data_IF_604205273470
#
_entry.id   IF_604205273470
#
_cell.length_a   1.000
_cell.length_b   1.000
_cell.length_c   1.000
_cell.angle_alpha   90.00
_cell.angle_beta   90.00
_cell.angle_gamma   90.00
#
_symmetry.space_group_name_H-M   'P 1'
#
loop_
_entity.id
_entity.type
_entity.pdbx_description
1 polymer ?
#
# COMPACT_ATOMS: atom_id res chain seq x y z
N UNK A 1 20.00 -14.98 1.73
CA UNK A 1 20.14 -15.87 0.45
C UNK A 1 21.17 -13.93 -0.09
N UNK A 2 21.90 -14.73 -1.37
CA UNK A 2 22.78 -13.49 -1.89
C UNK A 2 21.65 -12.73 -2.74
N UNK A 3 21.52 -11.05 -2.42
CA UNK A 3 20.78 -10.74 -3.23
C UNK A 3 20.64 -10.33 -4.77
N UNK A 4 20.27 -11.05 -5.57
CA UNK A 4 20.57 -11.32 -6.80
C UNK A 4 21.19 -9.71 -7.53
N UNK A 5 22.01 -9.29 -8.03
CA UNK A 5 22.64 -8.01 -8.36
C UNK A 5 22.07 -7.78 -10.30
N UNK A 6 21.22 -7.19 -10.84
CA UNK A 6 20.47 -6.54 -11.96
C UNK A 6 21.54 -5.17 -12.73
N UNK A 7 21.03 -4.77 -13.92
CA UNK A 7 21.37 -3.62 -14.17
C UNK A 7 20.06 -3.06 -15.24
N UNK A 8 20.11 -1.60 -14.64
CA UNK A 8 18.99 -0.78 -15.35
C UNK A 8 19.44 -1.03 -17.13
N UNK A 9 18.30 -1.67 -17.66
CA UNK A 9 18.96 -1.51 -18.95
C UNK A 9 17.67 -0.46 -20.12
N UNK A 10 16.44 0.00 -19.53
CA UNK A 10 15.45 0.96 -20.36
C UNK A 10 15.06 1.19 -19.20
N UNK A 11 13.97 2.81 -19.25
CA UNK A 11 13.45 3.34 -18.46
C UNK A 11 12.70 4.39 -19.25
N UNK A 12 11.29 4.35 -19.38
CA UNK A 12 10.34 4.54 -20.01
C UNK A 12 9.42 5.79 -18.79
N UNK A 13 9.49 6.72 -18.50
CA UNK A 13 8.82 6.90 -17.08
C UNK A 13 8.77 6.30 -15.75
N UNK A 14 7.89 5.94 -15.36
CA UNK A 14 7.80 5.15 -14.10
C UNK A 14 8.13 3.46 -14.45
N UNK A 15 8.10 3.20 -15.61
CA UNK A 15 8.18 2.07 -15.94
C UNK A 15 9.51 1.74 -16.73
N UNK A 16 10.32 0.74 -15.65
CA UNK A 16 11.78 0.36 -16.11
C UNK A 16 12.03 -0.79 -15.96
N UNK A 17 13.06 -0.85 -17.17
CA UNK A 17 13.07 -2.28 -17.44
C UNK A 17 15.11 -2.95 -16.45
N UNK A 18 14.62 -3.76 -16.43
CA UNK A 18 16.14 -4.58 -15.19
C UNK A 18 16.53 -5.84 -15.74
N UNK A 19 17.50 -6.08 -16.04
CA UNK A 19 18.17 -7.16 -17.05
C UNK A 19 19.16 -7.66 -15.65
N UNK A 20 19.01 -9.39 -15.27
CA UNK A 20 19.47 -9.81 -14.45
C UNK A 20 20.36 -11.12 -15.00
N UNK A 21 21.67 -11.33 -14.48
CA UNK A 21 22.40 -12.57 -14.75
C UNK A 21 21.52 -14.47 -14.49
N UNK A 22 21.97 -15.41 -15.69
CA UNK A 22 20.72 -15.91 -15.96
C UNK A 22 20.27 -16.92 -14.76
N UNK A 23 19.43 -17.31 -14.38
CA UNK A 23 18.81 -18.11 -13.15
C UNK A 23 18.73 -17.33 -11.71
N UNK A 24 18.61 -16.18 -11.92
CA UNK A 24 18.88 -14.81 -11.09
C UNK A 24 17.69 -14.18 -11.04
N UNK A 25 16.51 -14.53 -11.98
CA UNK A 25 15.66 -13.71 -12.43
C UNK A 25 14.58 -12.91 -11.07
N UNK A 26 14.22 -11.91 -10.55
CA UNK A 26 13.43 -12.19 -9.49
C UNK A 26 11.89 -12.39 -9.75
N UNK A 27 11.32 -13.29 -9.21
CA UNK A 27 9.74 -12.97 -8.88
C UNK A 27 8.87 -11.87 -9.12
N UNK A 28 8.03 -12.48 -9.98
CA UNK A 28 6.67 -11.58 -10.25
C UNK A 28 6.10 -10.92 -8.99
N UNK A 29 6.26 -9.22 -8.67
CA UNK A 29 5.72 -8.78 -7.55
C UNK A 29 7.02 -8.58 -6.47
N UNK A 30 8.29 -9.22 -6.83
CA UNK A 30 9.07 -9.05 -5.93
C UNK A 30 9.82 -7.62 -6.02
N UNK A 31 10.29 -7.22 -4.79
CA UNK A 31 10.97 -5.53 -4.94
C UNK A 31 12.39 -6.18 -5.00
N UNK A 32 12.89 -4.45 -5.93
CA UNK A 32 14.11 -4.29 -6.23
C UNK A 32 14.89 -2.36 -6.30
N UNK A 33 15.32 -2.52 -5.37
CA UNK A 33 16.13 -1.78 -5.03
C UNK A 33 17.30 -1.17 -5.78
N UNK A 34 17.12 0.11 -5.88
CA UNK A 34 18.45 0.90 -6.89
C UNK A 34 18.77 2.07 -5.84
N UNK A 35 20.39 1.73 -5.04
CA UNK A 35 20.51 2.91 -4.53
C UNK A 35 20.69 4.20 -4.80
N UNK A 36 20.79 5.09 -3.87
CA UNK A 36 20.56 6.31 -4.27
C UNK A 36 21.71 6.89 -3.09
N UNK A 37 22.55 8.04 -3.77
CA UNK A 37 23.29 8.51 -2.85
C UNK A 37 23.21 9.92 -1.70
N UNK A 38 22.04 10.55 -1.89
CA UNK A 38 21.40 11.13 -1.01
C UNK A 38 20.28 10.79 -0.80
N UNK A 39 19.42 9.53 -1.42
CA UNK A 39 17.74 9.49 -0.43
C UNK A 39 17.88 8.44 -0.86
N UNK A 40 16.49 7.82 0.18
CA UNK A 40 16.30 6.29 -0.16
C UNK A 40 16.15 5.88 -1.43
N UNK A 41 16.85 4.09 -1.47
CA UNK A 41 16.44 3.91 -2.42
C UNK A 41 15.51 3.93 -3.50
N UNK A 42 15.74 3.65 -4.36
CA UNK A 42 14.58 3.54 -5.43
C UNK A 42 13.88 2.55 -5.33
N UNK A 43 12.37 2.19 -5.06
CA UNK A 43 11.97 0.92 -4.98
C UNK A 43 11.43 0.61 -6.33
N UNK A 44 11.74 -0.15 -7.04
CA UNK A 44 10.75 -1.16 -8.21
C UNK A 44 10.00 -2.34 -8.06
N UNK A 45 8.91 -2.04 -8.51
CA UNK A 45 8.20 -4.10 -8.60
C UNK A 45 7.92 -4.69 -9.03
N UNK A 46 8.61 -5.89 -9.81
CA UNK A 46 8.66 -6.54 -10.89
C UNK A 46 7.16 -6.90 -11.27
N UNK A 47 6.75 -6.46 -12.39
CA UNK A 47 5.38 -6.70 -13.21
C UNK A 47 4.87 -7.73 -14.22
N UNK A 48 6.47 -8.71 -14.66
CA UNK A 48 6.27 -9.06 -15.61
C UNK A 48 7.60 -9.65 -15.69
N UNK A 49 8.12 -11.12 -16.77
CA UNK A 49 8.89 -11.08 -17.22
C UNK A 49 8.96 -11.06 -18.68
N UNK A 50 10.19 -10.24 -19.37
CA UNK A 50 10.30 -9.69 -20.60
C UNK A 50 10.72 -10.84 -21.83
N UNK A 51 11.80 -11.50 -21.00
CA UNK A 51 12.56 -13.00 -21.76
C UNK A 51 13.68 -11.90 -21.63
N UNK A 52 14.64 -12.91 -22.31
CA UNK A 52 16.27 -12.46 -22.80
C UNK A 52 16.97 -11.96 -21.14
N UNK A 53 16.76 -12.64 -19.73
CA UNK A 53 16.41 -11.97 -18.42
C UNK A 53 16.40 -11.24 -17.98
N UNK A 54 15.35 -10.41 -18.41
CA UNK A 54 14.88 -9.04 -18.11
C UNK A 54 13.25 -8.83 -17.54
N UNK A 55 13.13 -8.48 -16.71
CA UNK A 55 12.22 -7.96 -15.70
C UNK A 55 11.92 -6.56 -16.49
N UNK A 56 10.45 -6.13 -16.14
CA UNK A 56 9.70 -5.15 -16.50
C UNK A 56 8.88 -4.79 -14.96
N UNK A 57 9.95 -3.18 -14.63
CA UNK A 57 9.14 -2.74 -13.47
C UNK A 57 8.21 -1.78 -13.34
N UNK A 58 7.43 -1.24 -12.23
CA UNK A 58 7.12 0.15 -11.96
C UNK A 58 7.88 0.25 -10.98
N UNK A 59 8.37 1.94 -11.21
CA UNK A 59 8.79 2.52 -10.10
C UNK A 59 7.67 2.88 -9.00
N UNK A 60 8.19 3.00 -7.82
CA UNK A 60 6.96 3.35 -6.43
C UNK A 60 7.25 5.30 -6.03
N UNK A 61 8.69 5.32 -7.05
CA UNK A 61 8.43 6.77 -6.97
C UNK A 61 9.55 7.38 -8.53
N UNK A 62 9.45 9.18 -8.35
CA UNK A 62 10.04 9.30 -9.59
C UNK A 62 11.10 8.55 -10.14
N UNK A 63 11.47 8.42 -11.29
CA UNK A 63 12.48 8.08 -12.22
C UNK A 63 13.86 9.23 -12.40
N UNK A 64 13.25 10.62 -12.03
CA UNK A 64 14.35 11.36 -12.72
C UNK A 64 15.46 11.21 -12.37
N UNK A 65 16.51 11.61 -13.11
CA UNK A 65 17.82 10.81 -13.05
C UNK A 65 18.44 9.47 -12.73
N UNK A 66 17.58 8.61 -13.16
CA UNK A 66 17.89 7.59 -13.29
C UNK A 66 18.54 7.17 -14.79
N UNK A 67 19.57 6.50 -14.18
CA UNK A 67 20.89 6.38 -15.22
C UNK A 67 20.92 4.71 -15.80
N UNK A 68 20.81 4.46 -16.87
CA UNK A 68 20.91 2.97 -17.62
C UNK A 68 22.27 2.41 -16.99
N UNK A 69 22.22 1.32 -16.84
CA UNK A 69 23.40 0.55 -16.20
C UNK A 69 23.75 0.51 -14.38
N UNK A 70 23.06 1.66 -13.79
CA UNK A 70 23.05 1.51 -12.86
C UNK A 70 22.83 0.03 -11.82
N UNK A 71 23.77 -0.43 -11.00
CA UNK A 71 22.95 -1.55 -10.00
C UNK A 71 21.26 -1.61 -9.74
N UNK A 72 21.16 -2.59 -9.63
CA UNK A 72 19.64 -2.83 -8.95
C UNK A 72 19.71 -4.27 -8.44
N UNK A 73 19.47 -4.47 -7.11
CA UNK A 73 19.43 -5.35 -6.12
C UNK A 73 18.08 -5.67 -5.68
N UNK A 74 18.00 -7.16 -6.16
CA UNK A 74 16.58 -7.71 -5.56
C UNK A 74 16.45 -8.01 -4.37
N UNK A 75 15.42 -8.01 -3.45
CA UNK A 75 15.22 -7.86 -1.92
C UNK A 75 14.85 -9.25 -1.69
N UNK A 76 14.40 -10.20 -2.57
CA UNK A 76 14.17 -11.48 -2.67
C UNK A 76 12.55 -12.03 -2.06
N UNK A 77 12.26 -10.67 -1.59
CA UNK A 77 10.61 -10.50 -1.06
C UNK A 77 9.45 -9.43 -2.28
N UNK A 78 8.42 -9.63 -2.58
CA UNK A 78 7.85 -8.41 -2.20
C UNK A 78 7.76 -7.09 -1.17
N UNK A 79 7.14 -6.16 -1.81
CA UNK A 79 7.35 -4.79 -0.93
C UNK A 79 6.62 -5.20 0.91
N UNK A 80 7.65 -4.92 1.52
CA UNK A 80 7.14 -5.60 3.08
C UNK A 80 6.62 -4.47 3.58
N UNK A 81 5.41 -4.07 4.65
CA UNK A 81 5.30 -3.05 5.08
C UNK A 81 5.02 -3.11 6.80
N UNK A 82 4.96 -2.56 7.54
CA UNK A 82 5.49 -2.77 9.04
C UNK A 82 3.32 -2.68 9.11
N UNK A 83 3.18 -3.78 10.33
CA UNK A 83 1.68 -3.89 10.99
C UNK A 83 1.80 -4.60 12.48
N UNK A 84 0.53 -4.56 13.12
CA UNK A 84 0.66 -4.59 14.40
C UNK A 84 0.09 -3.22 15.17
N UNK A 85 -0.14 -3.02 16.19
CA UNK A 85 -0.51 -1.86 17.52
C UNK A 85 0.31 -0.53 17.06
N UNK A 86 2.11 -0.67 16.70
CA UNK A 86 2.78 0.12 16.67
C UNK A 86 2.25 1.46 15.29
N UNK A 87 1.29 0.91 14.57
CA UNK A 87 1.35 1.23 13.14
C UNK A 87 -0.32 2.87 13.42
N UNK A 88 -0.64 2.37 14.63
CA UNK A 88 -2.03 2.94 15.33
C UNK A 88 -1.64 4.65 15.15
N UNK A 89 -2.02 5.30 14.21
CA UNK A 89 -1.89 7.09 14.22
C UNK A 89 -0.71 7.45 13.96
N UNK A 90 -0.50 6.82 12.95
CA UNK A 90 0.78 6.74 12.10
C UNK A 90 0.61 6.89 10.55
N UNK A 91 1.34 7.93 10.01
CA UNK A 91 0.96 7.99 8.70
C UNK A 91 2.18 7.53 7.47
N UNK A 92 2.08 6.35 6.88
CA UNK A 92 2.75 5.77 6.26
C UNK A 92 2.51 5.94 4.16
N UNK A 93 4.05 5.71 3.36
CA UNK A 93 3.74 5.93 2.14
C UNK A 93 3.55 4.71 1.94
N UNK A 94 3.42 4.15 0.15
CA UNK A 94 2.94 2.57 -0.05
C UNK A 94 4.26 1.72 0.10
N UNK A 95 5.45 2.15 0.51
CA UNK A 95 6.78 1.24 1.25
C UNK A 95 6.39 1.15 2.66
N UNK A 96 5.70 1.44 3.50
CA UNK A 96 5.39 1.30 4.50
C UNK A 96 6.43 2.63 5.40
N UNK A 97 7.39 3.16 5.03
CA UNK A 97 8.00 4.38 5.43
C UNK A 97 6.84 5.42 6.02
N UNK A 98 7.41 6.12 6.97
CA UNK A 98 6.61 6.99 7.71
C UNK A 98 6.92 8.39 7.62
N UNK A 99 5.72 9.05 7.00
CA UNK A 99 5.89 10.33 6.43
C UNK A 99 5.53 11.59 7.40
N UNK A 100 4.80 11.13 8.89
CA UNK A 100 4.13 11.84 9.42
C UNK A 100 5.22 13.17 10.11
N UNK A 101 6.58 12.49 10.41
CA UNK A 101 7.70 13.48 10.97
C UNK A 101 7.71 12.89 12.81
N UNK A 102 7.07 12.10 12.96
CA UNK A 102 6.83 11.57 14.46
C UNK A 102 7.89 10.35 14.46
N UNK A 103 9.22 10.41 14.02
CA UNK A 103 10.55 9.54 13.85
C UNK A 103 9.83 8.14 13.18
N UNK A 104 10.86 7.22 13.46
CA UNK A 104 10.41 5.61 12.89
C UNK A 104 9.36 4.66 13.56
N UNK A 105 9.18 4.20 13.02
CA UNK A 105 8.02 3.36 13.25
C UNK A 105 8.80 1.70 14.01
N UNK A 106 8.65 1.19 14.82
CA UNK A 106 9.49 -0.11 15.10
C UNK A 106 8.05 -1.36 15.18
N UNK A 107 8.19 -1.73 14.18
CA UNK A 107 7.49 -3.01 13.95
C UNK A 107 7.95 -4.12 14.37
N UNK A 108 7.26 -5.15 15.16
CA UNK A 108 7.72 -6.72 15.56
C UNK A 108 7.32 -7.52 14.25
N UNK A 109 6.84 -7.22 13.05
CA UNK A 109 5.86 -7.93 12.07
C UNK A 109 6.11 -7.05 11.03
N UNK A 110 6.44 -7.68 9.76
CA UNK A 110 6.16 -7.13 8.58
C UNK A 110 5.04 -8.23 7.78
N UNK A 111 4.45 -7.58 6.48
CA UNK A 111 3.43 -8.24 5.88
C UNK A 111 4.22 -7.79 4.28
N UNK A 112 4.15 -8.41 3.71
CA UNK A 112 3.55 -8.41 1.76
C UNK A 112 2.79 -7.53 1.75
N UNK A 113 2.78 -6.76 0.96
CA UNK A 113 1.66 -5.66 0.22
C UNK A 113 0.51 -6.80 -0.68
N UNK A 114 1.19 -8.05 -1.65
CA UNK A 114 0.48 -8.63 -2.45
C UNK A 114 0.29 -10.26 -1.09
N UNK A 115 -0.97 -10.59 -0.87
CA UNK A 115 -1.52 -11.78 -0.34
C UNK A 115 -2.44 -12.65 -1.27
N UNK A 116 -2.86 -13.58 -0.92
CA UNK A 116 -3.41 -14.59 -1.75
C UNK A 116 -5.03 -13.89 -1.29
N UNK A 117 -6.07 -14.17 -1.89
CA UNK A 117 -7.25 -13.85 -0.67
C UNK A 117 -7.89 -14.98 -0.42
N UNK A 118 -8.60 -14.83 0.98
CA UNK A 118 -8.92 -16.20 1.76
C UNK A 118 -9.50 -17.45 1.33
N UNK A 119 -9.57 -18.36 1.42
CA UNK A 119 -10.04 -19.18 0.57
C UNK A 119 -11.43 -19.61 0.98
N UNK A 120 -11.92 -20.48 0.14
CA UNK A 120 -13.55 -20.41 0.02
C UNK A 120 -13.89 -21.13 1.28
N UNK A 121 -12.97 -22.03 1.93
CA UNK A 121 -13.58 -22.70 3.32
C UNK A 121 -13.39 -21.81 4.68
N UNK A 122 -12.82 -20.62 4.41
CA UNK A 122 -12.24 -19.37 5.33
C UNK A 122 -13.29 -18.08 5.49
N UNK A 123 -14.31 -18.33 4.26
CA UNK A 123 -15.50 -17.47 4.02
C UNK A 123 -16.43 -17.93 4.83
N UNK A 124 -16.99 -16.73 5.36
CA UNK A 124 -18.30 -16.89 6.56
C UNK A 124 -19.37 -16.69 5.84
N UNK A 125 -20.08 -17.62 5.85
CA UNK A 125 -21.67 -17.72 5.13
C UNK A 125 -22.99 -16.81 5.93
N UNK A 126 -22.72 -16.43 6.87
CA UNK A 126 -22.92 -15.64 7.87
C UNK A 126 -23.39 -13.76 7.64
N UNK A 127 -24.30 -13.60 7.59
CA UNK A 127 -24.70 -12.21 7.11
C UNK A 127 -24.72 -11.29 8.59
N UNK A 128 -23.74 -10.85 8.60
CA UNK A 128 -24.01 -9.99 9.93
C UNK A 128 -24.26 -8.17 9.60
N UNK A 129 -25.56 -7.68 10.09
CA UNK A 129 -25.15 -6.04 9.87
C UNK A 129 -24.13 -5.70 11.00
N UNK A 130 -23.43 -4.71 10.31
CA UNK A 130 -22.73 -3.83 10.85
C UNK A 130 -23.40 -2.78 11.08
N UNK A 131 -23.35 -2.28 12.64
CA UNK A 131 -24.43 -0.99 13.00
C UNK A 131 -23.60 0.29 13.14
N UNK A 132 -23.96 1.09 12.22
CA UNK A 132 -22.81 2.33 11.64
C UNK A 132 -23.33 3.18 12.99
N UNK A 133 -24.22 3.81 13.47
CA UNK A 133 -24.87 4.97 14.54
C UNK A 133 -25.78 5.80 13.91
N UNK A 134 -25.68 5.90 12.34
CA UNK A 134 -26.21 6.79 11.60
C UNK A 134 -27.49 6.22 11.15
N UNK A 135 -28.33 6.80 11.24
CA UNK A 135 -29.99 6.14 10.98
C UNK A 135 -30.33 5.89 9.51
N UNK A 136 -29.89 7.20 8.93
CA UNK A 136 -29.90 7.04 7.37
C UNK A 136 -29.68 5.40 6.62
N UNK A 137 -28.35 5.26 6.76
CA UNK A 137 -27.42 4.00 6.77
C UNK A 137 -27.93 2.68 7.39
N UNK A 138 -27.98 2.66 8.94
CA UNK A 138 -28.76 1.61 9.33
C UNK A 138 -30.16 1.45 8.84
N UNK A 139 -31.03 2.45 8.74
CA UNK A 139 -32.41 1.85 7.92
C UNK A 139 -32.52 1.31 6.67
N UNK A 140 -32.00 2.44 5.87
CA UNK A 140 -32.46 2.62 4.54
C UNK A 140 -31.50 1.75 4.10
N UNK A 141 -30.17 1.69 3.84
CA UNK A 141 -28.94 0.85 3.51
C UNK A 141 -28.05 0.23 4.49
N UNK A 142 -28.34 -0.69 5.36
CA UNK A 142 -27.03 -1.33 6.25
C UNK A 142 -26.10 -1.93 5.95
N UNK A 143 -24.95 -1.66 6.62
CA UNK A 143 -23.30 -2.39 6.26
C UNK A 143 -23.63 -4.00 6.73
N UNK A 144 -22.80 -4.66 6.27
CA UNK A 144 -22.53 -5.88 6.63
C UNK A 144 -21.04 -6.00 6.94
N UNK A 145 -21.25 -6.77 8.38
CA UNK A 145 -19.70 -6.93 8.52
C UNK A 145 -18.66 -7.95 7.96
N UNK A 146 -17.67 -7.54 7.07
CA UNK A 146 -16.57 -7.96 6.09
C UNK A 146 -17.50 -7.93 4.39
N UNK A 147 -18.62 -7.23 5.18
CA UNK A 147 -18.78 -6.81 3.09
C UNK A 147 -17.95 -5.54 2.80
N UNK A 148 -18.43 -4.69 1.56
CA UNK A 148 -17.88 -3.98 0.86
C UNK A 148 -18.66 -3.02 0.10
N UNK A 149 -19.09 -1.97 0.93
CA UNK A 149 -19.76 -1.05 0.23
C UNK A 149 -19.07 0.32 -0.03
N UNK A 150 -19.85 0.93 -1.21
CA UNK A 150 -19.31 2.01 -1.97
C UNK A 150 -20.26 3.36 -1.32
N UNK A 151 -19.52 4.39 -0.91
CA UNK A 151 -20.09 5.87 -1.13
C UNK A 151 -19.80 6.64 -2.08
N UNK A 152 -21.09 6.59 -2.79
CA UNK A 152 -20.71 7.19 -4.28
C UNK A 152 -21.25 8.71 -3.81
N UNK A 153 -20.55 9.82 -4.24
CA UNK A 153 -21.05 11.17 -4.54
C UNK A 153 -19.56 12.66 -4.91
N UNK A 154 -20.20 13.28 -5.32
CA UNK A 154 -19.48 14.62 -5.71
C UNK A 154 -18.91 15.27 -4.93
N UNK A 155 -18.18 16.48 -5.15
CA UNK A 155 -17.42 17.10 -4.17
C UNK A 155 -18.30 17.73 -3.60
N UNK A 156 -18.01 17.85 -2.27
CA UNK A 156 -18.76 18.97 -1.38
C UNK A 156 -19.86 18.08 -0.35
N UNK A 157 -20.54 17.40 -0.81
CA UNK A 157 -21.33 16.40 -0.30
C UNK A 157 -21.36 15.58 0.42
N UNK A 158 -20.04 16.13 1.41
CA UNK A 158 -20.05 14.79 2.98
C UNK A 158 -19.34 13.74 2.79
N UNK A 159 -18.57 13.26 2.08
CA UNK A 159 -17.75 12.23 1.75
C UNK A 159 -17.04 11.71 2.87
N UNK A 160 -16.31 12.57 3.19
CA UNK A 160 -15.01 12.33 4.13
C UNK A 160 -15.70 13.09 5.61
N UNK A 161 -16.71 13.47 5.77
CA UNK A 161 -17.19 13.42 7.25
C UNK A 161 -18.19 11.71 7.50
N UNK A 162 -18.41 11.32 6.53
CA UNK A 162 -19.03 10.20 6.64
C UNK A 162 -18.42 9.09 6.72
N UNK A 163 -16.95 9.01 6.46
CA UNK A 163 -15.96 7.90 6.56
C UNK A 163 -15.27 8.53 8.06
N UNK A 164 -15.02 10.08 8.49
CA UNK A 164 -14.88 10.47 9.74
C UNK A 164 -15.56 9.96 10.84
N UNK A 165 -17.08 10.09 10.52
CA UNK A 165 -18.08 9.11 11.60
C UNK A 165 -17.93 7.81 11.54
N UNK A 166 -17.92 7.11 10.66
CA UNK A 166 -17.33 5.78 10.99
C UNK A 166 -16.69 5.26 11.30
N UNK A 167 -15.47 5.93 11.27
CA UNK A 167 -14.07 5.70 12.17
C UNK A 167 -14.05 6.01 13.15
N UNK A 168 -15.00 7.00 13.63
CA UNK A 168 -15.44 7.43 15.25
C UNK A 168 -15.80 6.34 15.78
N UNK A 169 -16.75 5.62 15.19
CA UNK A 169 -18.17 5.00 15.61
C UNK A 169 -17.14 3.83 15.65
N UNK A 170 -16.33 3.06 14.86
CA UNK A 170 -15.98 1.88 15.27
C UNK A 170 -14.74 1.65 16.52
N UNK A 171 -14.39 3.19 16.70
CA UNK A 171 -12.96 3.36 17.88
C UNK A 171 -14.24 3.08 19.29
N UNK A 172 -15.39 3.60 19.14
CA UNK A 172 -15.74 4.84 20.23
C UNK A 172 -16.99 3.21 20.76
N UNK A 173 -17.75 2.55 19.82
CA UNK A 173 -18.79 1.50 20.15
C UNK A 173 -17.76 0.12 19.96
N UNK A 174 -17.27 0.14 18.86
CA UNK A 174 -17.28 -1.03 18.55
C UNK A 174 -15.65 -1.68 19.14
N UNK A 175 -14.89 -0.93 19.57
CA UNK A 175 -13.34 -1.29 20.06
C UNK A 175 -12.69 -1.94 18.86
N UNK A 176 -12.71 -1.29 17.56
CA UNK A 176 -12.45 -1.38 16.69
C UNK A 176 -11.20 -0.77 15.98
N UNK A 177 -9.99 -1.26 15.25
CA UNK A 177 -9.11 -0.41 14.63
C UNK A 177 -9.65 0.02 13.21
N UNK A 178 -9.33 1.32 12.75
CA UNK A 178 -10.09 2.00 11.46
C UNK A 178 -8.66 1.83 10.91
N UNK A 179 -8.47 2.13 9.42
CA UNK A 179 -7.35 2.16 8.56
C UNK A 179 -8.00 2.79 7.65
N UNK A 180 -7.36 3.91 6.69
CA UNK A 180 -7.95 5.06 5.91
C UNK A 180 -6.55 5.27 4.89
N UNK A 181 -6.77 4.68 3.44
CA UNK A 181 -6.07 4.31 2.55
C UNK A 181 -6.36 5.36 1.57
N UNK A 182 -5.46 6.48 1.44
CA UNK A 182 -5.93 8.14 0.68
C UNK A 182 -5.46 7.57 -1.17
N UNK A 183 -6.40 6.41 -1.73
CA UNK A 183 -5.39 6.55 -3.22
C UNK A 183 -5.78 7.53 -4.00
N UNK A 184 -4.84 8.28 -4.70
CA UNK A 184 -5.28 9.09 -5.78
C UNK A 184 -5.49 10.82 -5.16
N UNK A 185 -5.99 10.69 -3.29
CA UNK A 185 -6.45 11.64 -2.70
C UNK A 185 -5.51 13.39 -2.93
N UNK A 186 -6.36 14.27 -2.67
CA UNK A 186 -5.83 15.12 -2.79
C UNK A 186 -5.08 15.48 -1.34
N UNK A 187 -3.23 15.64 -1.41
CA UNK A 187 -3.13 15.26 0.07
C UNK A 187 -3.26 17.04 1.21
N UNK A 188 -3.92 18.12 0.54
CA UNK A 188 -5.30 18.94 1.23
C UNK A 188 -5.90 18.17 2.00
N UNK A 189 -6.96 17.18 1.63
CA UNK A 189 -7.68 16.74 2.22
C UNK A 189 -7.11 15.50 3.07
N UNK A 190 -6.06 14.96 2.79
CA UNK A 190 -5.34 14.11 3.56
C UNK A 190 -5.02 14.99 5.06
N UNK A 191 -4.63 15.83 4.72
CA UNK A 191 -4.03 16.55 6.16
C UNK A 191 -5.13 17.21 6.82
N UNK A 192 -6.29 17.39 5.99
CA UNK A 192 -7.31 18.08 6.48
C UNK A 192 -8.05 17.08 7.92
N UNK A 193 -7.86 15.17 7.17
CA UNK A 193 -8.36 14.68 7.86
C UNK A 193 -7.80 13.99 9.01
N UNK A 194 -6.08 14.32 8.92
CA UNK A 194 -5.29 14.29 9.97
C UNK A 194 -5.51 15.09 11.22
N UNK A 195 -5.80 15.98 10.92
CA UNK A 195 -5.61 17.15 12.25
C UNK A 195 -7.25 16.99 12.68
N UNK A 196 -7.91 16.27 11.82
CA UNK A 196 -9.28 16.20 12.85
C UNK A 196 -9.96 14.73 13.49
N UNK A 197 -9.02 14.19 13.33
CA UNK A 197 -8.91 12.96 13.88
C UNK A 197 -7.84 12.71 14.95
#
# INVERSE_FOLDING_TARGET
MANATGRVVQIQGGVVDVEFLQNELPDIYEAIEIPREAAMPLVLEVQKHMGNNQVRCVSMDTTDGLQRGVAAISTGAPIMVPVGESTLGRIFNILGHPVDQKGDVIAEQYYPIHRPAPLFSDQSTRVEIFETGIKVIDLVAPFTKGGKTGIFGGAGVGKTIVIQELIRSIATVHQGNSVFAGVGERTREGTQLYREM
#
